data_IF_820669299734
#
_entry.id   IF_820669299734
#
_cell.length_a   1.000
_cell.length_b   1.000
_cell.length_c   1.000
_cell.angle_alpha   90.00
_cell.angle_beta   90.00
_cell.angle_gamma   90.00
#
_symmetry.space_group_name_H-M   'P 1'
#
loop_
_entity.id
_entity.type
_entity.pdbx_description
1 polymer ?
#
# COMPACT_ATOMS: atom_id res chain seq x y z
N UNK A 1 -1.21 -30.05 6.70
CA UNK A 1 -0.13 -29.12 6.79
C UNK A 1 -0.88 -27.78 7.61
N UNK A 2 -0.41 -26.76 8.14
CA UNK A 2 -0.60 -26.03 8.85
C UNK A 2 -1.12 -24.40 8.00
N UNK A 3 -2.52 -23.94 8.58
CA UNK A 3 -2.40 -22.80 7.39
C UNK A 3 -1.81 -21.23 7.66
N UNK A 4 -1.10 -20.80 6.77
CA UNK A 4 0.05 -20.15 6.88
C UNK A 4 -0.51 -18.68 7.48
N UNK A 5 -0.80 -18.66 8.34
CA UNK A 5 -0.98 -17.13 9.01
C UNK A 5 -0.28 -16.43 9.63
N UNK A 6 0.27 -14.80 9.50
CA UNK A 6 0.91 -14.09 9.81
C UNK A 6 0.83 -14.07 11.29
N UNK A 7 -0.25 -13.97 11.67
CA UNK A 7 -0.50 -13.64 13.06
C UNK A 7 -1.55 -15.10 13.98
N UNK A 8 -2.71 -14.45 13.65
CA UNK A 8 -3.64 -15.98 13.95
C UNK A 8 -5.01 -15.60 13.04
N UNK A 9 -5.90 -16.67 12.08
CA UNK A 9 -6.58 -16.73 11.79
C UNK A 9 -7.59 -15.12 11.72
N UNK A 10 -7.96 -15.31 13.01
CA UNK A 10 -9.00 -13.82 13.55
C UNK A 10 -8.60 -12.48 12.85
N UNK A 11 -7.20 -12.34 13.08
CA UNK A 11 -6.58 -10.99 12.92
C UNK A 11 -6.43 -10.77 12.03
N UNK A 12 -5.75 -11.63 11.13
CA UNK A 12 -5.60 -11.45 9.59
C UNK A 12 -7.00 -11.49 8.42
N UNK A 13 -7.31 -12.22 8.92
CA UNK A 13 -8.72 -12.01 7.93
C UNK A 13 -9.51 -10.90 8.54
N UNK A 14 -9.12 -10.13 9.91
CA UNK A 14 -10.06 -8.77 10.14
C UNK A 14 -9.51 -7.80 9.55
N UNK A 15 -8.00 -7.81 9.43
CA UNK A 15 -6.78 -6.92 9.48
C UNK A 15 -5.69 -6.80 8.09
N UNK A 16 -6.33 -7.94 7.45
CA UNK A 16 -4.84 -8.07 6.72
C UNK A 16 -5.71 -8.16 4.75
N UNK A 17 -6.65 -9.38 5.56
CA UNK A 17 -7.34 -10.06 4.04
C UNK A 17 -8.67 -9.44 4.28
N UNK A 18 -9.09 -9.15 5.19
CA UNK A 18 -10.75 -8.72 5.15
C UNK A 18 -11.43 -7.28 4.68
N UNK A 19 -10.32 -6.39 4.77
CA UNK A 19 -10.71 -5.03 4.69
C UNK A 19 -11.03 -4.57 2.93
N UNK A 20 -10.29 -5.70 2.21
CA UNK A 20 -10.47 -5.30 0.43
C UNK A 20 -11.97 -5.87 0.27
N UNK A 21 -12.39 -7.14 1.00
CA UNK A 21 -13.64 -7.83 1.14
C UNK A 21 -14.96 -7.19 1.66
N UNK A 22 -14.30 -6.23 2.56
CA UNK A 22 -15.36 -5.50 3.17
C UNK A 22 -16.14 -4.20 2.88
N UNK A 23 -14.58 -3.47 2.18
CA UNK A 23 -15.24 -2.10 1.30
C UNK A 23 -15.64 -2.77 0.32
N UNK A 24 -15.36 -3.00 -0.31
CA UNK A 24 -15.77 -4.26 -1.38
C UNK A 24 -17.80 -3.97 -1.37
N UNK A 25 -17.44 -4.93 -0.66
CA UNK A 25 -19.37 -5.22 0.08
C UNK A 25 -19.72 -4.32 0.12
N UNK A 26 -19.03 -2.85 0.99
CA UNK A 26 -19.91 -2.05 1.28
C UNK A 26 -20.01 -1.27 0.14
N UNK A 27 -19.15 -1.01 -1.04
CA UNK A 27 -19.71 -0.67 -2.18
C UNK A 27 -20.88 -0.83 -3.29
N UNK A 28 -20.81 -2.33 -3.03
CA UNK A 28 -22.30 -2.90 -3.07
C UNK A 28 -23.17 -2.55 -2.73
N UNK A 29 -23.41 -2.81 -1.62
CA UNK A 29 -24.52 -2.88 -0.93
C UNK A 29 -24.90 -1.02 -0.64
N UNK A 30 -23.99 -0.40 -0.98
CA UNK A 30 -24.43 1.36 -0.53
C UNK A 30 -23.85 1.97 -2.22
N UNK A 31 -23.92 1.68 -3.11
CA UNK A 31 -23.07 2.42 -4.48
C UNK A 31 -23.95 3.92 -4.64
N UNK A 32 -25.33 3.55 -4.45
CA UNK A 32 -26.20 5.03 -4.51
C UNK A 32 -25.65 6.31 -3.73
N UNK A 33 -25.23 5.56 -2.39
CA UNK A 33 -24.65 6.74 -1.59
C UNK A 33 -23.14 7.12 -1.47
N UNK A 34 -22.58 6.65 -2.45
CA UNK A 34 -21.39 6.99 -2.25
C UNK A 34 -21.13 8.42 -2.79
N UNK A 35 -22.08 8.60 -4.17
CA UNK A 35 -21.75 10.03 -4.39
C UNK A 35 -22.27 10.95 -3.40
N UNK A 36 -23.06 10.66 -2.82
CA UNK A 36 -23.69 11.50 -1.72
C UNK A 36 -22.30 11.89 -0.77
N UNK A 37 -22.11 10.68 -0.58
CA UNK A 37 -20.61 11.11 0.98
C UNK A 37 -19.79 11.86 0.51
N UNK A 38 -19.24 11.33 -1.22
CA UNK A 38 -18.37 12.17 -1.43
C UNK A 38 -18.34 13.47 -1.74
N UNK A 39 -19.55 13.92 -2.19
CA UNK A 39 -20.37 15.50 -2.47
C UNK A 39 -20.49 16.14 -0.69
N UNK A 40 -20.91 15.40 0.20
CA UNK A 40 -21.47 15.84 1.42
C UNK A 40 -20.25 16.33 2.28
N UNK A 41 -19.68 14.70 2.45
CA UNK A 41 -18.35 14.88 3.20
C UNK A 41 -16.95 15.03 2.89
N UNK A 42 -16.77 15.28 1.64
CA UNK A 42 -15.15 15.47 1.56
C UNK A 42 -14.57 15.33 2.31
N UNK A 43 -14.66 16.29 3.79
CA UNK A 43 -12.99 16.76 4.69
C UNK A 43 -13.50 15.31 4.98
N UNK A 44 -14.50 14.69 5.94
CA UNK A 44 -14.36 13.65 6.38
C UNK A 44 -14.12 11.91 5.58
N UNK A 45 -13.92 11.99 4.67
CA UNK A 45 -13.49 11.09 3.58
C UNK A 45 -12.08 10.84 3.28
N UNK A 46 -11.36 12.96 3.73
CA UNK A 46 -10.22 12.87 3.41
C UNK A 46 -9.54 12.59 4.77
N UNK A 47 -9.91 13.08 5.61
CA UNK A 47 -9.51 13.03 7.03
C UNK A 47 -9.21 11.45 7.82
N UNK A 48 -10.70 10.38 7.32
CA UNK A 48 -10.22 9.11 7.71
C UNK A 48 -9.70 8.30 6.72
N UNK A 49 -9.46 8.68 5.25
CA UNK A 49 -8.96 7.41 4.32
C UNK A 49 -7.55 7.90 4.25
N UNK A 50 -7.55 9.61 3.89
CA UNK A 50 -5.90 9.85 3.31
C UNK A 50 -5.29 10.14 4.80
N UNK A 51 -5.70 10.45 6.05
CA UNK A 51 -4.65 10.79 7.10
C UNK A 51 -5.00 9.94 7.46
N UNK A 52 -5.70 9.38 8.11
CA UNK A 52 -5.94 7.68 9.21
C UNK A 52 -5.62 6.74 8.89
N UNK A 53 -5.63 6.34 7.39
CA UNK A 53 -5.03 5.37 7.35
C UNK A 53 -3.78 5.24 5.65
N UNK A 54 -4.00 6.51 4.75
CA UNK A 54 -2.63 6.30 3.90
C UNK A 54 -1.67 7.22 4.39
N UNK A 55 -1.35 8.31 4.99
CA UNK A 55 -0.84 9.00 5.22
C UNK A 55 -0.10 8.41 6.97
N UNK A 56 -0.79 7.71 7.85
CA UNK A 56 -0.56 7.13 8.90
C UNK A 56 0.06 5.63 8.08
N UNK A 57 -0.01 5.11 7.45
CA UNK A 57 0.51 3.78 7.07
C UNK A 57 2.53 3.89 7.04
N UNK A 58 2.73 4.68 6.13
CA UNK A 58 3.92 5.28 5.38
C UNK A 58 4.77 5.37 7.16
N UNK A 59 4.76 6.12 8.28
CA UNK A 59 4.65 5.98 9.32
C UNK A 59 4.95 4.79 10.44
N UNK A 60 3.91 3.92 9.92
CA UNK A 60 4.22 2.61 10.50
C UNK A 60 5.68 1.94 10.32
N UNK A 61 5.88 2.83 9.35
CA UNK A 61 7.65 2.03 8.68
C UNK A 61 8.44 2.70 9.95
N UNK A 62 8.22 3.56 10.93
CA UNK A 62 9.67 3.97 11.99
C UNK A 62 9.05 3.16 12.90
N UNK A 63 8.03 2.28 13.15
CA UNK A 63 8.61 0.91 14.16
C UNK A 63 8.68 0.29 14.05
N UNK A 64 9.35 -0.18 12.75
CA UNK A 64 10.14 -1.42 12.10
C UNK A 64 11.56 -1.04 11.69
N UNK A 65 11.63 0.41 12.22
CA UNK A 65 13.33 1.13 11.63
C UNK A 65 13.73 2.05 12.69
N UNK A 66 13.16 3.03 12.45
CA UNK A 66 13.93 4.53 13.20
C UNK A 66 14.02 3.92 14.87
N UNK A 67 12.74 3.52 15.06
CA UNK A 67 12.19 3.34 16.28
C UNK A 67 13.01 2.19 17.07
N UNK A 68 13.76 0.96 16.71
CA UNK A 68 14.05 0.16 16.41
C UNK A 68 15.45 0.35 17.08
N UNK A 69 16.44 0.36 17.80
CA UNK A 69 17.00 0.54 17.84
C UNK A 69 18.08 -0.07 17.31
N UNK A 70 18.39 -1.84 17.82
CA UNK A 70 19.25 -2.62 16.95
C UNK A 70 18.96 -2.54 15.20
N UNK A 71 17.91 -2.28 14.96
CA UNK A 71 17.69 -2.40 13.03
C UNK A 71 18.28 -0.33 13.21
N UNK A 72 18.10 0.45 13.80
CA UNK A 72 18.84 1.52 13.30
C UNK A 72 20.35 1.32 13.28
N UNK A 73 20.79 0.83 14.46
CA UNK A 73 22.03 0.29 14.01
C UNK A 73 22.75 0.12 13.18
N UNK A 74 21.89 -1.67 12.61
CA UNK A 74 22.06 -2.35 11.52
C UNK A 74 22.15 -1.74 10.34
N UNK A 75 20.86 -0.73 9.87
CA UNK A 75 21.01 -0.29 8.66
C UNK A 75 21.01 1.37 8.43
N UNK A 76 22.11 1.96 10.02
CA UNK A 76 21.82 3.19 9.96
C UNK A 76 22.23 4.13 8.28
N UNK A 77 23.37 3.77 8.05
CA UNK A 77 23.70 4.08 6.66
C UNK A 77 22.33 4.22 5.60
N UNK A 78 21.95 3.55 5.60
CA UNK A 78 20.36 3.66 4.74
C UNK A 78 19.33 4.39 4.92
N UNK A 79 18.85 4.47 6.02
CA UNK A 79 17.68 4.86 6.90
C UNK A 79 18.26 6.45 7.39
N UNK A 80 19.63 6.64 7.36
CA UNK A 80 19.62 7.95 6.71
C UNK A 80 19.99 8.79 5.38
N UNK A 81 20.84 7.86 4.50
CA UNK A 81 21.12 8.32 3.30
C UNK A 81 19.64 8.16 2.36
N UNK A 82 18.81 7.42 2.62
CA UNK A 82 17.59 7.13 1.56
C UNK A 82 17.17 8.36 1.78
N UNK A 83 16.23 9.46 2.99
CA UNK A 83 15.78 10.17 2.46
C UNK A 83 15.97 11.35 1.92
N UNK A 84 17.71 11.91 2.07
CA UNK A 84 18.22 12.43 2.33
C UNK A 84 18.92 12.53 0.24
N UNK A 85 18.61 11.27 -0.44
CA UNK A 85 18.48 11.04 -1.62
C UNK A 85 17.42 11.25 -2.06
N UNK A 86 16.25 10.83 -1.33
CA UNK A 86 14.96 11.31 -1.83
C UNK A 86 14.38 12.90 -2.12
N UNK A 87 15.03 13.17 -1.08
CA UNK A 87 14.58 15.11 -0.90
C UNK A 87 15.71 15.49 -2.58
N UNK A 88 17.12 15.14 -2.66
CA UNK A 88 17.47 15.45 -3.79
C UNK A 88 17.03 15.40 -4.65
N UNK A 89 16.61 13.77 -5.27
CA UNK A 89 15.73 13.10 -6.50
C UNK A 89 14.44 14.12 -6.66
N UNK A 90 13.69 14.73 -5.51
CA UNK A 90 12.36 15.97 -5.33
C UNK A 90 12.68 16.89 -5.87
N UNK A 91 13.99 17.39 -5.45
CA UNK A 91 14.30 19.02 -5.80
C UNK A 91 14.62 18.97 -7.40
N UNK A 92 15.64 18.18 -7.83
CA UNK A 92 15.67 17.99 -9.12
C UNK A 92 14.62 17.40 -10.10
N UNK A 93 13.73 16.58 -10.03
CA UNK A 93 12.32 16.29 -10.55
C UNK A 93 11.45 17.65 -10.47
N UNK A 94 11.22 18.39 -9.60
CA UNK A 94 10.41 19.43 -9.52
C UNK A 94 11.00 20.05 -10.54
N UNK A 95 12.28 20.53 -10.55
CA UNK A 95 13.13 21.83 -11.41
C UNK A 95 12.56 20.90 -12.81
N UNK A 96 12.38 20.58 -13.35
CA UNK A 96 11.69 20.05 -14.91
C UNK A 96 10.57 20.02 -14.69
N UNK A 97 9.58 20.51 -13.85
CA UNK A 97 8.36 21.01 -13.50
C UNK A 97 7.14 19.96 -12.52
N UNK A 98 6.63 20.92 -12.13
CA UNK A 98 5.27 19.94 -11.03
C UNK A 98 5.04 19.18 -11.55
N UNK A 99 4.51 18.76 -12.73
CA UNK A 99 3.69 17.52 -13.31
C UNK A 99 5.03 16.39 -13.55
N UNK A 100 6.23 16.58 -13.80
CA UNK A 100 6.99 15.49 -14.31
C UNK A 100 7.22 14.97 -12.42
N UNK A 101 7.72 16.24 -11.52
CA UNK A 101 7.33 15.46 -10.02
C UNK A 101 6.35 14.62 -10.11
N UNK A 102 5.36 14.82 -9.92
CA UNK A 102 4.26 14.28 -9.29
C UNK A 102 3.74 13.10 -10.09
N UNK A 103 4.24 12.87 -11.67
CA UNK A 103 4.15 11.49 -12.71
C UNK A 103 5.03 10.59 -12.01
N UNK A 104 6.29 10.95 -11.28
CA UNK A 104 7.45 10.18 -11.30
C UNK A 104 7.23 9.37 -9.95
N UNK A 105 6.35 10.29 -9.05
CA UNK A 105 5.95 10.16 -7.51
C UNK A 105 4.62 9.07 -7.90
N UNK A 106 4.11 8.96 -8.42
CA UNK A 106 2.53 8.25 -8.76
C UNK A 106 3.51 7.08 -9.40
N UNK A 107 4.50 6.70 -10.20
CA UNK A 107 4.76 5.55 -10.83
C UNK A 107 5.41 4.81 -9.73
N UNK A 108 5.83 5.50 -8.91
CA UNK A 108 7.03 4.88 -7.67
C UNK A 108 6.14 4.65 -6.47
N UNK A 109 5.11 5.59 -6.55
CA UNK A 109 3.85 4.25 -5.34
C UNK A 109 3.08 3.49 -6.03
N UNK A 110 2.29 3.71 -7.42
CA UNK A 110 2.30 2.60 -8.02
C UNK A 110 3.13 1.14 -7.83
N UNK A 111 4.08 1.30 -8.50
CA UNK A 111 5.18 0.12 -8.08
C UNK A 111 5.58 -0.37 -6.19
N UNK A 112 5.36 0.45 -5.35
CA UNK A 112 5.13 0.19 -3.88
C UNK A 112 4.16 -0.92 -3.69
N UNK A 113 2.79 0.17 -4.00
CA UNK A 113 1.08 -0.63 -3.92
C UNK A 113 1.47 -2.42 -4.46
N UNK A 114 2.08 -2.36 -5.76
CA UNK A 114 2.42 -3.56 -6.04
C UNK A 114 3.00 -4.57 -5.50
N UNK A 115 3.97 -4.07 -4.95
CA UNK A 115 5.12 -4.91 -4.64
C UNK A 115 5.13 -5.41 -3.03
N UNK A 116 4.01 -4.30 -2.51
CA UNK A 116 3.37 -5.00 -1.12
C UNK A 116 2.75 -6.06 -1.09
N UNK A 117 1.52 -5.85 -2.20
CA UNK A 117 0.99 -7.07 -2.50
C UNK A 117 1.67 -8.39 -2.86
N UNK A 118 2.10 -8.75 -3.44
CA UNK A 118 3.42 -9.02 -3.70
C UNK A 118 3.93 -9.70 -2.64
N UNK A 119 4.57 -8.97 -1.60
CA UNK A 119 4.73 -9.16 -0.07
C UNK A 119 3.82 -9.68 0.51
N UNK A 120 3.14 -9.75 0.84
CA UNK A 120 1.73 -10.21 1.65
C UNK A 120 1.58 -11.83 1.15
N UNK A 121 1.51 -12.03 0.07
CA UNK A 121 1.46 -13.16 -1.20
C UNK A 121 2.40 -14.07 -1.15
N UNK A 122 3.68 -13.79 -0.74
CA UNK A 122 4.73 -14.04 -0.30
C UNK A 122 4.68 -14.69 1.28
N UNK A 123 4.37 -13.75 2.26
CA UNK A 123 4.59 -13.94 2.67
C UNK A 123 3.40 -15.19 3.44
N UNK A 124 1.73 -15.44 2.98
CA UNK A 124 1.28 -16.79 2.85
C UNK A 124 1.35 -17.69 2.14
N UNK A 125 2.17 -17.29 1.03
CA UNK A 125 2.72 -18.74 0.71
C UNK A 125 3.87 -19.83 1.55
N UNK A 126 4.62 -18.79 2.38
CA UNK A 126 5.99 -19.74 2.96
C UNK A 126 6.13 -21.24 3.53
N UNK A 127 4.78 -20.97 3.82
CA UNK A 127 4.80 -22.75 3.99
C UNK A 127 4.51 -23.47 3.08
N UNK A 128 4.42 -23.14 1.54
CA UNK A 128 4.14 -23.75 0.32
C UNK A 128 5.38 -24.61 0.02
N UNK A 129 5.33 -25.77 -0.72
CA UNK A 129 6.53 -26.19 -1.16
C UNK A 129 6.71 -25.28 -2.86
N UNK A 130 7.66 -25.20 -2.94
CA UNK A 130 8.21 -24.00 -4.25
C UNK A 130 8.61 -24.57 -5.01
N UNK A 131 8.41 -25.32 -6.24
CA UNK A 131 8.33 -25.58 -7.28
C UNK A 131 8.50 -24.17 -8.57
N UNK A 132 9.43 -24.36 -9.64
CA UNK A 132 9.14 -23.34 -10.48
C UNK A 132 8.11 -23.00 -10.99
N UNK A 133 6.97 -23.16 -11.31
CA UNK A 133 5.99 -23.57 -11.70
C UNK A 133 5.32 -22.88 -10.72
N UNK A 134 5.11 -23.66 -9.43
CA UNK A 134 4.21 -22.92 -8.55
C UNK A 134 4.45 -21.09 -8.52
N UNK A 135 5.90 -21.40 -8.40
CA UNK A 135 6.33 -19.53 -8.58
C UNK A 135 6.18 -18.68 -9.13
N UNK A 136 6.18 -18.86 -10.27
CA UNK A 136 5.18 -18.37 -11.74
C UNK A 136 4.32 -18.15 -11.70
N UNK A 137 3.37 -19.33 -11.76
CA UNK A 137 1.89 -19.12 -11.58
C UNK A 137 1.70 -17.97 -10.80
N UNK A 138 1.66 -18.31 -8.87
CA UNK A 138 1.64 -17.04 -7.86
C UNK A 138 2.12 -15.48 -7.93
N UNK A 139 3.33 -15.47 -8.91
CA UNK A 139 3.70 -14.23 -9.67
C UNK A 139 2.67 -14.25 -10.26
N UNK A 140 2.80 -14.30 -11.78
CA UNK A 140 1.72 -14.04 -12.65
C UNK A 140 0.35 -13.13 -12.33
N UNK A 141 0.09 -14.29 -11.04
CA UNK A 141 -1.49 -14.10 -10.93
C UNK A 141 -1.49 -12.99 -9.99
N UNK A 142 -0.55 -12.50 -9.50
CA UNK A 142 -0.45 -11.47 -8.37
C UNK A 142 -0.16 -10.01 -8.98
N UNK A 143 0.27 -10.37 -10.17
CA UNK A 143 1.30 -8.95 -10.72
C UNK A 143 0.11 -8.44 -12.21
N UNK A 144 -0.36 -9.68 -12.64
CA UNK A 144 -1.62 -9.26 -13.63
C UNK A 144 -2.97 -8.91 -13.11
N UNK A 145 -2.86 -9.07 -11.88
CA UNK A 145 -3.92 -8.49 -10.29
C UNK A 145 -4.07 -7.28 -10.08
N UNK A 146 -2.85 -7.03 -10.16
CA UNK A 146 -2.73 -5.29 -10.51
C UNK A 146 -1.82 -4.36 -11.50
N UNK A 147 -1.38 -5.20 -12.45
CA UNK A 147 -0.63 -4.78 -13.60
C UNK A 147 -1.90 -4.35 -14.63
N UNK A 148 -3.25 -5.22 -15.18
CA UNK A 148 -4.07 -5.18 -16.09
C UNK A 148 -4.40 -4.17 -15.30
N UNK A 149 -5.48 -3.47 -14.58
CA UNK A 149 -6.01 -2.29 -13.78
C UNK A 149 -5.13 -1.09 -14.72
N UNK A 150 -3.81 -1.19 -14.12
CA UNK A 150 -2.57 0.30 -14.39
C UNK A 150 -3.00 0.19 -15.72
N UNK A 151 -2.23 -0.76 -16.62
CA UNK A 151 -2.80 -0.74 -18.52
C UNK A 151 -4.10 -0.52 -18.94
N UNK A 152 -5.24 -0.74 -17.90
CA UNK A 152 -6.58 -0.41 -18.34
C UNK A 152 -6.51 1.11 -18.30
N UNK A 153 -6.04 1.83 -16.95
CA UNK A 153 -5.96 3.24 -16.90
C UNK A 153 -5.02 3.62 -17.88
N UNK A 154 -3.85 3.45 -18.70
CA UNK A 154 -3.42 3.88 -19.41
C UNK A 154 -3.66 3.77 -20.98
N UNK A 155 -4.56 2.67 -21.08
CA UNK A 155 -4.89 2.65 -22.61
C UNK A 155 -6.60 2.95 -22.81
N UNK A 156 -7.38 3.35 -21.75
CA UNK A 156 -8.75 3.78 -21.65
C UNK A 156 -8.79 5.35 -21.86
N UNK A 157 -10.08 5.19 -21.52
CA UNK A 157 -10.43 6.93 -21.92
C UNK A 157 -10.19 7.10 -20.28
N UNK A 158 -10.36 8.74 -20.23
CA UNK A 158 -10.14 9.47 -18.95
C UNK A 158 -10.84 8.81 -17.80
N UNK A 159 -10.07 8.66 -16.73
CA UNK A 159 -10.45 8.19 -15.60
C UNK A 159 -11.54 9.17 -14.22
N UNK A 160 -12.01 9.40 -13.74
CA UNK A 160 -12.51 9.99 -12.97
C UNK A 160 -11.87 10.52 -11.76
N UNK A 161 -10.74 10.19 -11.70
CA UNK A 161 -9.72 9.81 -10.49
C UNK A 161 -8.35 9.94 -10.89
N UNK A 162 -7.27 10.19 -9.49
CA UNK A 162 -5.98 10.52 -9.78
C UNK A 162 -5.58 9.67 -8.64
N UNK A 163 -4.02 9.58 -9.26
CA UNK A 163 -2.97 8.97 -8.14
C UNK A 163 -3.02 10.49 -7.19
N UNK A 164 -1.91 10.97 -7.65
CA UNK A 164 -1.81 12.27 -6.95
C UNK A 164 -2.53 13.81 -7.78
N UNK A 165 -2.04 13.46 -9.02
CA UNK A 165 -2.96 14.94 -9.68
C UNK A 165 -3.06 14.35 -11.42
N UNK A 166 -4.26 15.28 -11.68
CA UNK A 166 -4.35 15.60 -13.14
C UNK A 166 -3.18 14.94 -14.44
N UNK A 167 -3.50 14.18 -15.44
CA UNK A 167 -2.45 13.76 -16.25
C UNK A 167 -1.11 13.31 -15.71
N UNK A 168 -0.64 12.72 -14.70
CA UNK A 168 0.21 12.35 -13.90
C UNK A 168 0.86 10.80 -14.70
N UNK A 169 0.11 10.44 -15.23
CA UNK A 169 0.45 9.28 -16.33
C UNK A 169 0.10 9.05 -17.46
N UNK A 170 0.72 8.65 -18.00
CA UNK A 170 0.87 8.21 -19.53
C UNK A 170 -0.38 7.59 -19.94
N UNK A 171 -0.95 8.43 -21.10
CA UNK A 171 -2.14 7.86 -22.09
C UNK A 171 -2.19 8.01 -23.20
N UNK A 172 -2.57 6.96 -23.84
CA UNK A 172 -2.87 6.50 -25.60
C UNK A 172 -3.71 5.59 -25.59
N UNK A 173 -5.35 6.10 -25.87
CA UNK A 173 -6.15 5.44 -26.02
C UNK A 173 -6.26 4.58 -27.48
N UNK A 174 -6.35 3.04 -26.99
CA UNK A 174 -6.02 2.15 -27.86
C UNK A 174 -7.66 1.00 -27.12
N UNK A 175 -8.40 0.76 -27.69
CA UNK A 175 -9.45 -0.70 -27.53
C UNK A 175 -9.13 -2.01 -27.80
N UNK A 176 -8.52 -1.85 -29.44
CA UNK A 176 -7.93 -2.88 -29.81
C UNK A 176 -6.44 -3.66 -28.61
N UNK A 177 -5.50 -2.80 -28.42
CA UNK A 177 -4.82 -2.90 -27.63
C UNK A 177 -5.54 -3.62 -26.00
N UNK A 178 -6.50 -2.86 -25.64
CA UNK A 178 -7.26 -3.20 -24.40
C UNK A 178 -7.92 -4.77 -23.90
N UNK A 179 -8.65 -4.69 -25.63
CA UNK A 179 -9.31 -5.91 -25.58
C UNK A 179 -8.19 -7.21 -25.10
N UNK A 180 -7.12 -7.29 -25.85
CA UNK A 180 -5.46 -8.20 -25.78
C UNK A 180 -5.22 -8.54 -24.47
N UNK A 181 -5.23 -7.13 -24.03
CA UNK A 181 -4.50 -7.45 -22.45
C UNK A 181 -5.95 -7.78 -21.85
N UNK A 182 -7.08 -7.64 -21.91
CA UNK A 182 -8.19 -8.71 -21.14
C UNK A 182 -8.21 -9.54 -21.26
N UNK A 183 -8.14 -10.13 -22.63
CA UNK A 183 -7.69 -11.88 -22.65
C UNK A 183 -6.57 -12.51 -22.23
N UNK A 184 -5.77 -11.67 -22.29
CA UNK A 184 -4.02 -12.27 -21.28
C UNK A 184 -4.37 -11.93 -19.88
N UNK A 185 -5.09 -11.31 -19.36
CA UNK A 185 -5.33 -11.12 -17.82
C UNK A 185 -6.34 -12.45 -17.66
N UNK A 186 -7.30 -12.49 -18.43
CA UNK A 186 -8.35 -13.82 -17.81
C UNK A 186 -7.71 -14.57 -17.58
N UNK A 187 -6.82 -15.00 -19.21
CA UNK A 187 -5.97 -16.30 -19.13
C UNK A 187 -5.11 -16.79 -18.21
N UNK A 188 -4.43 -15.57 -17.37
CA UNK A 188 -3.49 -15.68 -16.73
C UNK A 188 -4.43 -16.49 -14.82
N UNK A 189 -5.32 -15.69 -14.49
CA UNK A 189 -6.59 -16.09 -13.97
C UNK A 189 -6.91 -17.51 -14.00
N UNK A 190 -7.14 -17.55 -14.89
CA UNK A 190 -7.80 -19.02 -15.23
C UNK A 190 -6.61 -20.10 -14.96
N UNK A 191 -5.37 -19.51 -15.72
CA UNK A 191 -4.40 -20.71 -15.36
C UNK A 191 -4.03 -20.86 -13.79
N UNK A 192 -4.02 -20.08 -13.30
CA UNK A 192 -3.78 -19.69 -11.97
C UNK A 192 -5.18 -21.13 -10.89
N UNK A 193 -5.73 -20.40 -10.87
CA UNK A 193 -7.77 -21.24 -10.71
C UNK A 193 -7.45 -22.57 -10.76
N UNK A 194 -6.78 -22.72 -12.02
CA UNK A 194 -6.66 -24.31 -12.78
C UNK A 194 -5.53 -25.12 -11.94
N UNK A 195 -4.60 -24.24 -12.05
CA UNK A 195 -3.59 -25.04 -11.06
C UNK A 195 -3.22 -25.28 -9.11
N UNK A 196 -4.29 -24.17 -9.10
CA UNK A 196 -4.81 -23.96 -7.37
C UNK A 196 -5.38 -24.93 -7.20
N UNK A 197 -6.60 -25.37 -8.22
CA UNK A 197 -7.61 -26.68 -7.32
C UNK A 197 -6.90 -28.16 -8.06
N UNK A 198 -6.24 -28.00 -8.82
CA UNK A 198 -5.24 -29.34 -8.88
C UNK A 198 -4.24 -29.66 -8.28
N UNK A 199 -3.31 -28.82 -7.37
CA UNK A 199 -2.54 -28.62 -6.66
C UNK A 199 -3.50 -29.09 -5.36
N UNK A 200 -4.49 -28.50 -4.86
CA UNK A 200 -5.28 -28.06 -3.57
C UNK A 200 -5.46 -30.19 -3.49
N UNK A 201 -6.26 -30.31 -3.90
CA UNK A 201 -6.84 -31.80 -4.58
C UNK A 201 -5.51 -32.57 -4.07
N UNK A 202 -4.64 -32.47 -5.16
CA UNK A 202 -3.48 -33.62 -5.21
C UNK A 202 -2.96 -33.68 -3.59
N UNK A 203 -2.35 -32.67 -3.42
CA UNK A 203 -2.18 -32.06 -1.65
C UNK A 203 -2.94 -32.02 -0.36
N UNK A 204 -4.13 -32.60 -0.74
CA UNK A 204 -5.63 -32.14 0.34
C UNK A 204 -5.46 -31.41 1.03
N UNK A 205 -5.05 -29.78 0.37
CA UNK A 205 -4.45 -29.14 1.45
C UNK A 205 -4.95 -27.50 0.16
N UNK A 206 -5.27 -26.77 0.66
CA UNK A 206 -5.76 -25.37 0.14
C UNK A 206 -5.50 -24.75 0.99
N UNK A 207 -4.50 -23.18 0.88
CA UNK A 207 -4.15 -22.63 1.29
C UNK A 207 -4.72 -21.52 0.95
N UNK A 208 -5.21 -21.19 2.23
CA UNK A 208 -6.83 -19.88 2.41
C UNK A 208 -6.57 -18.60 2.54
N UNK A 209 -5.01 -18.28 2.83
CA UNK A 209 -4.74 -16.93 3.04
C UNK A 209 -4.37 -16.11 2.19
N UNK A 210 -2.96 -17.32 1.36
CA UNK A 210 -2.63 -17.17 0.38
C UNK A 210 -3.62 -16.51 -1.13
N UNK A 211 -4.68 -17.44 -1.62
CA UNK A 211 -5.67 -17.38 -2.34
C UNK A 211 -6.62 -15.94 -1.76
N UNK A 212 -7.08 -15.94 -0.91
CA UNK A 212 -7.51 -14.78 -0.30
C UNK A 212 -7.29 -13.44 -0.54
N UNK A 213 -5.86 -13.27 0.00
CA UNK A 213 -5.13 -11.48 -0.83
C UNK A 213 -4.90 -11.57 -1.96
N UNK A 214 -4.66 -13.10 -3.28
CA UNK A 214 -4.69 -12.54 -4.18
C UNK A 214 -5.70 -12.27 -5.40
N UNK A 215 -7.09 -12.60 -4.37
CA UNK A 215 -8.68 -12.36 -4.55
C UNK A 215 -8.99 -10.88 -4.52
N UNK A 216 -8.80 -11.15 -3.27
CA UNK A 216 -9.06 -9.70 -2.54
C UNK A 216 -8.08 -8.23 -3.24
N UNK A 217 -6.72 -9.04 -3.70
CA UNK A 217 -6.06 -7.66 -4.71
C UNK A 217 -6.95 -7.71 -5.94
N UNK A 218 -7.10 -8.60 -6.46
CA UNK A 218 -7.65 -8.86 -8.33
C UNK A 218 -8.76 -8.03 -8.16
N UNK A 219 -10.02 -8.59 -6.94
CA UNK A 219 -10.92 -7.74 -6.70
C UNK A 219 -11.10 -6.16 -6.48
N UNK A 220 -9.53 -5.80 -5.59
CA UNK A 220 -9.98 -4.50 -5.22
C UNK A 220 -9.14 -3.67 -6.47
N UNK A 221 -8.47 -4.01 -7.21
CA UNK A 221 -7.91 -3.37 -8.18
C UNK A 221 -8.60 -2.86 -9.41
N UNK A 222 -9.26 -4.41 -9.64
CA UNK A 222 -10.29 -4.60 -10.82
C UNK A 222 -11.68 -3.75 -10.47
N UNK A 223 -12.25 -3.61 -9.30
CA UNK A 223 -13.25 -3.14 -8.82
C UNK A 223 -12.88 -0.94 -8.51
N UNK A 224 -11.87 -1.11 -8.65
CA UNK A 224 -11.71 0.48 -8.06
C UNK A 224 -11.13 0.98 -9.20
N UNK A 225 -10.45 0.56 -10.53
CA UNK A 225 -9.85 0.86 -11.51
C UNK A 225 -10.31 0.65 -12.47
N UNK A 226 -10.95 -0.41 -12.82
CA UNK A 226 -11.67 -0.77 -14.28
C UNK A 226 -13.12 -0.12 -14.11
N UNK A 227 -13.65 -0.45 -13.03
CA UNK A 227 -15.30 -1.22 -13.18
C UNK A 227 -16.12 -0.01 -12.71
N UNK A 228 -15.84 0.68 -11.58
CA UNK A 228 -16.48 1.72 -11.05
C UNK A 228 -16.73 3.28 -11.32
N UNK A 229 -15.11 3.96 -12.04
CA UNK A 229 -14.63 4.90 -12.26
C UNK A 229 -15.46 6.21 -11.39
N UNK A 230 -15.00 6.10 -10.03
CA UNK A 230 -15.14 6.70 -9.57
C UNK A 230 -13.81 7.24 -8.19
N UNK A 231 -13.69 8.36 -7.84
CA UNK A 231 -13.07 9.00 -6.78
C UNK A 231 -12.86 8.42 -5.88
N UNK A 232 -13.69 8.77 -4.74
CA UNK A 232 -14.25 7.85 -3.63
C UNK A 232 -14.20 6.26 -3.67
N UNK A 233 -14.93 5.45 -4.33
CA UNK A 233 -14.64 4.14 -4.73
C UNK A 233 -13.26 3.92 -4.80
N UNK A 234 -12.53 4.32 -5.76
CA UNK A 234 -10.94 3.84 -6.40
C UNK A 234 -9.86 4.32 -4.74
N UNK A 235 -10.15 5.74 -4.47
CA UNK A 235 -9.26 5.54 -2.83
C UNK A 235 -9.79 4.91 -1.64
N UNK A 236 -11.02 4.68 -1.79
CA UNK A 236 -11.86 3.56 -0.66
C UNK A 236 -11.11 2.05 -0.87
N UNK A 237 -10.94 1.37 -2.03
CA UNK A 237 -10.23 0.57 -2.23
C UNK A 237 -9.08 0.53 -2.46
N UNK A 238 -8.00 0.84 -2.73
CA UNK A 238 -6.77 1.10 -2.84
C UNK A 238 -6.10 1.82 -1.61
N UNK A 239 -6.74 2.86 -0.83
CA UNK A 239 -6.45 2.54 0.56
C UNK A 239 -6.38 1.88 1.48
N UNK A 240 -7.68 1.78 1.60
CA UNK A 240 -7.83 0.82 2.88
C UNK A 240 -7.22 -0.72 3.04
N UNK A 241 -7.53 -1.06 1.63
CA UNK A 241 -6.75 -2.93 1.14
C UNK A 241 -5.31 -2.51 1.09
N UNK A 242 -4.69 -1.25 1.22
CA UNK A 242 -2.79 -1.63 1.23
C UNK A 242 -2.61 -0.96 2.67
N UNK A 243 -2.95 0.22 3.31
CA UNK A 243 -2.79 1.10 4.54
C UNK A 243 -3.10 0.00 5.73
N UNK A 244 -4.24 -0.76 5.69
CA UNK A 244 -4.91 -1.21 7.13
C UNK A 244 -3.70 -2.35 6.80
N UNK A 245 -3.73 -3.57 5.84
CA UNK A 245 -2.81 -4.71 6.27
C UNK A 245 -1.54 -4.17 6.75
N UNK A 246 -1.15 -3.20 6.13
CA UNK A 246 0.43 -2.59 6.44
C UNK A 246 0.59 -2.34 7.97
N UNK A 247 -0.24 -1.02 8.21
CA UNK A 247 -0.40 -1.17 9.75
C UNK A 247 -0.02 -2.06 10.98
N UNK A 248 -1.06 -3.13 10.59
CA UNK A 248 -1.63 -4.43 11.62
C UNK A 248 -0.66 -5.58 11.13
N UNK A 249 0.15 -5.32 9.90
CA UNK A 249 1.70 -6.11 9.59
C UNK A 249 2.73 -5.70 10.38
N UNK A 250 2.80 -4.30 10.59
CA UNK A 250 3.86 -3.87 11.39
C UNK A 250 3.90 -3.80 13.23
N UNK A 251 2.35 -3.75 13.23
CA UNK A 251 1.87 -3.50 14.85
C UNK A 251 2.47 -5.40 15.14
N UNK A 252 1.27 -6.36 14.07
CA UNK A 252 1.85 -7.62 14.85
C UNK A 252 3.43 -8.28 14.98
N UNK A 253 4.15 -7.83 14.15
CA UNK A 253 5.99 -8.27 14.10
C UNK A 253 6.38 -7.64 15.10
N UNK A 254 6.32 -6.26 14.91
CA UNK A 254 6.99 -4.93 15.57
C UNK A 254 6.92 -4.94 17.69
N UNK A 255 5.98 -5.08 17.14
CA UNK A 255 4.64 -4.46 18.35
C UNK A 255 4.51 -5.83 19.64
N UNK A 256 3.37 -6.37 19.00
CA UNK A 256 3.13 -7.68 19.99
C UNK A 256 4.14 -8.10 20.04
N UNK A 257 4.70 -9.12 18.91
CA UNK A 257 5.74 -10.32 18.63
C UNK A 257 7.08 -10.07 19.78
N UNK A 258 7.65 -8.59 19.48
CA UNK A 258 9.01 -8.41 20.15
C UNK A 258 9.00 -8.65 21.67
N UNK A 259 9.94 -8.99 22.15
CA UNK A 259 10.22 -9.47 23.44
C UNK A 259 10.69 -7.55 24.15
N UNK A 260 10.39 -7.31 25.57
CA UNK A 260 10.13 -6.18 26.27
C UNK A 260 11.46 -5.31 26.08
N UNK A 261 12.70 -6.45 26.25
CA UNK A 261 14.29 -5.70 26.08
C UNK A 261 14.56 -5.01 24.84
N UNK A 262 13.80 -5.43 23.76
CA UNK A 262 14.09 -4.64 22.47
C UNK A 262 13.51 -2.90 21.96
N UNK A 263 12.13 -2.86 23.01
CA UNK A 263 11.95 -1.33 22.91
C UNK A 263 11.62 -0.19 23.54
N UNK A 264 13.05 -0.42 24.30
CA UNK A 264 13.17 1.12 25.21
C UNK A 264 11.94 1.67 25.96
N UNK A 265 12.06 3.25 25.29
CA UNK A 265 10.49 4.37 25.57
C UNK A 265 9.50 3.77 25.41
N UNK A 266 9.30 2.69 24.51
CA UNK A 266 7.84 2.03 23.98
C UNK A 266 7.41 0.94 24.39
N UNK A 267 8.09 0.04 26.01
CA UNK A 267 8.03 -0.48 26.46
C UNK A 267 6.47 -0.44 27.25
N UNK A 268 6.37 0.89 27.39
CA UNK A 268 4.64 1.46 27.54
C UNK A 268 3.42 0.95 26.13
N UNK A 269 3.82 0.61 25.04
CA UNK A 269 3.52 -0.41 24.27
C UNK A 269 2.80 -1.57 24.42
N UNK A 270 3.19 -2.18 25.88
CA UNK A 270 3.36 -3.94 25.93
C UNK A 270 1.49 -3.83 27.04
N UNK A 271 1.31 -2.84 27.10
CA UNK A 271 -0.15 -2.65 27.96
C UNK A 271 -1.37 -2.89 27.18
N UNK A 272 -2.36 -3.25 27.53
CA UNK A 272 -3.75 -3.66 26.94
C UNK A 272 -4.25 -2.26 26.39
N UNK A 273 -3.70 -1.54 26.42
CA UNK A 273 -3.49 -0.37 25.31
C UNK A 273 -3.03 0.02 24.09
N UNK A 274 -1.94 -1.22 23.83
CA UNK A 274 -0.60 -1.60 22.91
C UNK A 274 -1.08 -0.66 21.67
N UNK A 275 -2.12 -1.47 20.88
CA UNK A 275 -2.91 -0.98 19.84
C UNK A 275 -3.35 0.36 19.86
N UNK A 276 -3.76 1.08 20.77
CA UNK A 276 -4.44 2.10 20.98
C UNK A 276 -3.23 3.16 20.66
N UNK A 277 -2.04 3.22 21.63
CA UNK A 277 -1.25 4.00 21.36
C UNK A 277 -0.42 3.92 20.11
N UNK A 278 -0.14 2.90 19.80
CA UNK A 278 0.27 2.86 18.67
C UNK A 278 -0.60 3.34 17.02
N UNK A 279 -1.79 3.49 17.30
CA UNK A 279 -2.80 3.90 16.22
C UNK A 279 -2.77 5.46 16.66
N UNK A 280 -2.67 6.53 17.63
CA UNK A 280 -3.00 7.50 18.01
C UNK A 280 -1.54 8.73 18.05
N UNK A 281 -0.22 7.62 18.20
CA UNK A 281 0.93 7.81 17.43
C UNK A 281 0.83 7.98 15.80
N UNK A 282 0.66 7.15 14.65
CA UNK A 282 0.67 7.40 13.43
C UNK A 282 -0.54 8.55 13.20
N UNK A 283 -1.97 8.63 13.84
CA UNK A 283 -2.77 9.98 13.76
C UNK A 283 -2.01 11.29 14.08
N UNK A 284 -1.19 10.97 14.95
CA UNK A 284 -0.35 12.40 15.33
C UNK A 284 0.33 13.09 14.80
N UNK A 285 1.10 12.08 13.87
CA UNK A 285 2.41 12.31 13.10
C UNK A 285 1.53 12.26 11.78
N UNK A 286 0.85 11.61 11.24
CA UNK A 286 -0.01 11.56 9.96
C UNK A 286 -0.98 13.44 9.71
N UNK A 287 -1.90 13.69 11.09
CA UNK A 287 -2.25 14.96 11.06
C UNK A 287 -1.33 15.89 11.26
N UNK A 288 -0.04 16.02 11.45
CA UNK A 288 0.98 17.07 11.71
C UNK A 288 1.60 17.07 10.26
N UNK A 289 1.72 15.80 9.33
CA UNK A 289 2.55 15.91 7.96
C UNK A 289 1.14 16.60 6.82
N UNK A 290 -0.10 15.94 7.12
CA UNK A 290 -0.99 16.65 6.32
C UNK A 290 -1.79 18.00 6.28
N UNK A 291 -1.63 18.36 8.20
CA UNK A 291 -1.80 20.29 8.06
C UNK A 291 -0.43 21.15 7.25
N UNK A 292 0.37 20.42 7.36
CA UNK A 292 1.54 20.82 6.74
C UNK A 292 1.33 21.59 5.35
N UNK A 293 1.19 19.61 4.47
CA UNK A 293 0.52 19.58 3.17
C UNK A 293 -0.86 20.59 2.87
N UNK A 294 -1.61 20.61 3.58
CA UNK A 294 -3.06 21.71 3.59
C UNK A 294 -2.42 23.59 3.96
N UNK A 295 -1.83 23.34 4.47
CA UNK A 295 -1.12 25.19 4.89
C UNK A 295 -0.26 25.58 3.59
N UNK A 296 0.31 25.06 3.43
CA UNK A 296 1.51 25.33 2.59
C UNK A 296 1.58 24.55 0.93
N UNK A 297 0.78 23.98 0.85
CA UNK A 297 0.76 23.44 -0.82
C UNK A 297 -0.84 23.76 -1.15
N UNK A 298 -1.72 22.80 -0.48
CA UNK A 298 -2.96 22.06 -1.53
C UNK A 298 -4.53 23.68 -0.81
N UNK A 299 -4.76 23.66 0.15
CA UNK A 299 -4.79 24.66 0.90
C UNK A 299 -6.70 24.22 0.69
N UNK A 300 -7.25 23.10 0.79
CA UNK A 300 -8.20 22.75 -0.02
C UNK A 300 -9.61 22.51 1.41
N UNK A 301 -8.62 21.67 1.91
CA UNK A 301 -9.57 21.23 3.42
C UNK A 301 -9.77 22.18 4.67
N UNK A 302 -8.85 22.77 4.34
CA UNK A 302 -8.45 23.82 6.23
C UNK A 302 -8.29 25.26 5.81
N UNK A 303 -9.27 25.85 6.23
CA UNK A 303 -9.61 27.60 6.10
C UNK A 303 -8.97 28.23 7.41
N UNK A 304 -7.77 27.59 7.08
CA UNK A 304 -6.49 29.03 7.97
C UNK A 304 -5.88 29.79 7.66
N UNK A 305 -5.80 30.92 7.79
CA UNK A 305 -5.02 31.96 7.43
C UNK A 305 -3.53 31.57 6.66
N UNK A 306 -3.87 31.11 5.32
CA UNK A 306 -2.58 30.70 4.21
C UNK A 306 -1.45 31.68 4.37
N UNK A 307 -0.28 30.73 4.85
CA UNK A 307 1.33 31.62 4.71
C UNK A 307 1.39 31.55 3.07
N UNK A 308 1.60 32.72 2.20
CA UNK A 308 1.97 32.55 0.88
C UNK A 308 3.37 32.49 0.62
N UNK A 309 3.95 30.65 0.20
CA UNK A 309 4.61 30.38 0.06
C UNK A 309 5.03 29.73 -1.37
N UNK A 310 4.33 30.21 -2.24
CA UNK A 310 4.32 29.76 -3.40
C UNK A 310 5.70 29.77 -4.59
N UNK A 311 6.53 30.74 -3.81
CA UNK A 311 7.89 31.12 -4.56
C UNK A 311 8.67 29.90 -3.88
N UNK A 312 8.55 28.81 -2.95
CA UNK A 312 9.11 28.24 -2.07
C UNK A 312 8.42 26.88 -1.99
N UNK A 313 7.44 26.40 -2.99
CA UNK A 313 7.23 25.29 -3.44
C UNK A 313 8.14 24.25 -4.00
N UNK A 314 9.49 24.53 -4.86
CA UNK A 314 10.40 24.01 -5.83
C UNK A 314 11.33 23.36 -4.27
N UNK A 315 11.00 23.66 -2.87
CA UNK A 315 11.88 23.15 -1.71
C UNK A 315 10.89 22.70 -1.35
N UNK A 316 9.77 22.95 -0.86
CA UNK A 316 8.72 22.24 0.09
C UNK A 316 7.72 21.54 -0.25
N UNK A 317 7.69 21.05 -1.57
CA UNK A 317 7.14 20.04 -1.85
C UNK A 317 8.00 18.70 -2.41
N UNK A 318 9.12 18.92 -2.85
CA UNK A 318 9.93 18.13 -2.40
C UNK A 318 10.29 17.62 -0.84
N UNK A 319 10.10 18.56 -0.38
CA UNK A 319 10.73 18.39 1.35
C UNK A 319 9.39 17.35 2.07
N UNK A 320 8.14 17.96 1.42
CA UNK A 320 7.15 17.02 2.50
C UNK A 320 6.87 16.01 1.76
N UNK A 321 7.28 15.49 0.35
CA UNK A 321 7.21 14.33 -0.07
C UNK A 321 8.08 13.08 0.41
N UNK A 322 8.83 13.50 1.23
CA UNK A 322 10.25 12.73 1.57
C UNK A 322 9.61 11.68 2.57
N UNK A 323 8.96 11.41 3.61
CA UNK A 323 8.49 10.56 4.54
C UNK A 323 7.86 9.29 3.30
N UNK A 324 7.00 9.93 2.76
CA UNK A 324 5.94 8.92 1.47
C UNK A 324 7.16 8.64 0.48
N UNK A 325 8.05 9.01 -0.22
CA UNK A 325 8.85 8.63 -0.96
C UNK A 325 9.79 8.00 -0.90
N UNK A 326 10.62 7.75 0.58
CA UNK A 326 11.57 7.20 1.45
C UNK A 326 10.68 5.81 2.11
N UNK A 327 9.59 5.89 2.11
CA UNK A 327 8.95 4.86 2.69
C UNK A 327 8.70 3.72 1.38
N UNK A 328 8.01 4.09 0.15
CA UNK A 328 7.79 3.20 -0.82
C UNK A 328 9.23 2.72 -1.35
N UNK A 329 10.27 3.38 -1.57
CA UNK A 329 11.72 2.78 -1.30
C UNK A 329 12.26 1.51 -0.41
N UNK A 330 12.01 2.01 1.10
CA UNK A 330 12.26 1.24 2.28
C UNK A 330 12.05 0.04 1.95
N UNK A 331 10.55 -0.08 2.06
CA UNK A 331 9.54 -1.05 2.67
C UNK A 331 10.11 -2.73 1.49
N UNK A 332 9.78 -2.24 0.54
CA UNK A 332 10.99 -3.62 -0.24
C UNK A 332 12.02 -4.18 0.05
N UNK A 333 12.91 -3.34 0.70
CA UNK A 333 13.97 -3.55 2.01
C UNK A 333 14.14 -4.52 3.08
N UNK A 334 13.33 -3.55 4.51
CA UNK A 334 13.02 -3.87 5.94
C UNK A 334 12.03 -5.14 6.14
N UNK A 335 11.63 -5.62 4.53
CA UNK A 335 11.12 -7.21 4.88
C UNK A 335 12.10 -8.29 4.35
N UNK A 336 12.94 -7.76 3.81
CA UNK A 336 13.83 -9.10 3.26
C UNK A 336 14.36 -9.66 4.63
N UNK A 337 14.14 -11.10 4.81
CA UNK A 337 15.17 -11.94 5.73
C UNK A 337 16.41 -12.06 5.26
N UNK A 338 17.70 -11.55 6.10
CA UNK A 338 18.94 -12.03 6.17
C UNK A 338 18.49 -13.49 6.21
N UNK A 339 19.19 -14.63 5.52
CA UNK A 339 19.24 -15.54 5.41
C UNK A 339 20.95 -15.84 5.91
N UNK A 340 20.48 -15.71 8.15
CA UNK A 340 21.79 -16.05 8.46
C UNK A 340 22.28 -17.44 7.84
N UNK A 341 23.87 -17.50 7.37
CA UNK A 341 24.03 -18.62 6.76
C UNK A 341 23.94 -20.20 7.83
N UNK A 342 23.35 -20.96 7.72
CA UNK A 342 23.37 -22.19 8.78
C UNK A 342 24.33 -22.69 9.11
N UNK A 343 24.87 -22.42 10.49
CA UNK A 343 25.84 -22.71 10.55
C UNK A 343 26.31 -24.36 10.46
N UNK A 344 26.51 -24.98 9.43
CA UNK A 344 27.02 -26.01 9.64
C UNK A 344 28.12 -26.80 10.32
N UNK A 345 27.47 -27.21 11.74
CA UNK A 345 28.30 -27.64 13.10
C UNK A 345 27.80 -29.19 12.31
#
# INVERSE_FOLDING_TARGET
MKQPWIHKAKTDLAFIIGPSFFVLAIIFLFQDYITEIENKYSFYTWLFLIVFIDVAHVYATLFKTYFVADEFKKNKKRLLLLPTICFAIGIILFSFGSLVFWSFLAYVAVFHFIRQQYGFMRLYARNEEKTRVSVIIDNLAIYASTGYPMLYWFFSSERKFNWFVANEFFRFENAFLLQILFWIYISILFVYVSYTIHKSIKNRFFNIPKNAIILGTALSWYFGIVYFNDDLIFTLLNIVSHGIPYMALVYFREIENKPNQSLGVFSYLKSYNAIFIYILILIGIAFTEEFLWEVLVWKENLSVAAIDLSSWQFLIVPLLSVPQFTHYLLDGFIWKSNKSPAKSS
#
